data_IF_667103108694
#
_entry.id   IF_667103108694
#
_cell.length_a   1.000
_cell.length_b   1.000
_cell.length_c   1.000
_cell.angle_alpha   90.00
_cell.angle_beta   90.00
_cell.angle_gamma   90.00
#
_symmetry.space_group_name_H-M   'P 1'
#
loop_
_entity.id
_entity.type
_entity.pdbx_description
1 polymer ?
#
# COMPACT_ATOMS: atom_id res chain seq x y z
N UNK A 1 -9.74 -9.33 3.70
CA UNK A 1 -8.63 -8.23 3.26
C UNK A 1 -7.74 -8.49 2.77
N UNK A 2 -6.69 -8.57 2.02
CA UNK A 2 -5.17 -8.36 2.43
C UNK A 2 -4.76 -7.28 2.62
N UNK A 3 -4.11 -7.01 3.60
CA UNK A 3 -3.65 -6.00 4.38
C UNK A 3 -2.78 -5.07 3.48
N UNK A 4 -2.86 -3.81 3.07
CA UNK A 4 -2.31 -3.26 2.33
C UNK A 4 -0.33 -3.34 2.81
N UNK A 5 0.33 -3.09 1.40
CA UNK A 5 1.49 -3.91 1.93
C UNK A 5 2.59 -2.93 2.35
N UNK A 6 1.85 -1.82 2.36
CA UNK A 6 2.73 -0.67 3.10
C UNK A 6 2.42 -0.76 4.88
N UNK A 7 1.08 -1.20 5.04
CA UNK A 7 0.73 -1.08 6.87
C UNK A 7 1.71 -2.79 7.16
N UNK A 8 1.98 -3.72 6.60
CA UNK A 8 2.62 -5.00 7.29
C UNK A 8 3.84 -4.58 8.05
N UNK A 9 4.83 -2.80 7.33
CA UNK A 9 5.92 -2.19 7.53
C UNK A 9 5.62 -1.47 9.16
N UNK A 10 3.88 -1.49 9.33
CA UNK A 10 4.49 -0.68 10.89
C UNK A 10 5.29 -0.82 11.58
N UNK A 11 5.82 -0.17 12.63
CA UNK A 11 7.02 -0.79 13.34
C UNK A 11 6.35 -1.83 14.69
N UNK A 12 6.79 -2.47 15.51
CA UNK A 12 6.49 -2.57 17.07
C UNK A 12 6.47 -1.32 17.86
N UNK A 13 5.73 -1.14 18.58
CA UNK A 13 5.60 -0.18 19.63
C UNK A 13 6.01 -0.25 20.46
N UNK A 14 6.57 0.67 21.21
CA UNK A 14 7.55 0.29 22.48
C UNK A 14 6.53 0.08 23.46
N UNK A 15 7.38 -0.71 24.81
CA UNK A 15 5.88 -0.58 25.83
C UNK A 15 5.19 0.55 26.34
N UNK A 16 6.03 1.31 26.58
CA UNK A 16 5.12 2.87 26.65
C UNK A 16 4.15 3.41 25.53
N UNK A 17 4.57 3.29 24.46
CA UNK A 17 3.98 3.32 23.40
C UNK A 17 2.45 2.70 23.36
N UNK A 18 3.13 1.46 23.45
CA UNK A 18 1.38 0.69 23.89
C UNK A 18 0.72 0.42 25.15
N UNK A 19 1.02 1.26 26.08
CA UNK A 19 0.54 1.57 27.38
C UNK A 19 -0.28 2.78 26.81
N UNK A 20 -0.29 3.69 25.55
CA UNK A 20 -0.87 5.13 25.50
C UNK A 20 -0.97 4.80 23.85
N UNK A 21 -1.37 3.69 23.29
CA UNK A 21 -1.99 2.99 22.19
C UNK A 21 -3.31 4.00 21.23
N UNK A 22 -3.55 4.82 22.03
CA UNK A 22 -5.35 5.53 21.42
C UNK A 22 -4.48 6.84 21.64
N UNK A 23 -3.56 7.02 21.98
CA UNK A 23 -2.63 8.52 21.60
C UNK A 23 -1.66 8.38 20.70
N UNK A 24 -1.12 6.99 19.96
CA UNK A 24 0.14 6.88 19.05
C UNK A 24 -0.49 6.96 17.73
N UNK A 25 0.45 7.55 16.64
CA UNK A 25 0.05 8.30 15.44
C UNK A 25 0.28 7.74 14.33
N UNK A 26 -0.54 6.22 13.87
CA UNK A 26 0.22 5.42 13.18
C UNK A 26 0.44 6.36 11.18
N UNK A 27 -0.69 7.03 11.40
CA UNK A 27 -0.64 8.06 10.10
C UNK A 27 0.50 8.59 9.77
N UNK A 28 1.20 8.59 10.71
CA UNK A 28 2.87 9.52 10.68
C UNK A 28 3.95 8.65 9.87
N UNK A 29 4.87 9.19 9.52
CA UNK A 29 6.06 8.58 8.82
C UNK A 29 6.82 7.72 9.78
N UNK A 30 7.07 8.05 10.55
CA UNK A 30 7.96 7.39 11.69
C UNK A 30 7.25 5.98 12.52
N UNK A 31 5.60 5.99 12.22
CA UNK A 31 5.29 4.94 12.20
C UNK A 31 5.72 3.71 11.83
N UNK A 32 6.40 3.80 10.54
CA UNK A 32 6.61 2.88 9.65
C UNK A 32 7.98 2.49 9.40
N UNK A 33 8.41 1.22 9.05
CA UNK A 33 10.06 0.50 9.39
C UNK A 33 10.21 0.67 7.61
N UNK A 34 10.53 1.81 7.32
CA UNK A 34 10.69 2.26 5.70
C UNK A 34 12.03 1.65 5.40
N UNK A 35 12.91 1.06 6.19
CA UNK A 35 13.64 0.66 6.23
C UNK A 35 14.07 -0.85 5.73
N UNK A 36 13.06 -1.88 6.70
CA UNK A 36 12.65 -2.77 6.19
C UNK A 36 12.06 -3.19 4.98
N UNK A 37 11.28 -2.38 4.58
CA UNK A 37 10.06 -2.54 3.44
C UNK A 37 11.55 -1.58 2.68
N UNK A 38 12.35 -0.87 1.90
CA UNK A 38 13.13 -0.83 1.14
C UNK A 38 14.08 -1.82 0.78
N UNK A 39 14.47 -2.39 1.75
CA UNK A 39 15.27 -3.80 1.93
C UNK A 39 14.63 -5.12 0.92
N UNK A 40 13.24 -5.16 1.70
CA UNK A 40 12.27 -5.95 0.87
C UNK A 40 11.89 -5.38 -0.24
N UNK A 41 11.74 -4.32 -1.23
CA UNK A 41 11.35 -4.01 -2.43
C UNK A 41 12.62 -4.02 -3.09
N UNK A 42 13.79 -3.81 -2.57
CA UNK A 42 15.32 -4.47 -3.55
C UNK A 42 15.73 -5.61 -3.86
N UNK A 43 15.51 -6.56 -2.72
CA UNK A 43 15.26 -8.12 -2.85
C UNK A 43 14.33 -8.43 -3.92
N UNK A 44 13.23 -8.10 -3.65
CA UNK A 44 12.21 -8.46 -5.07
C UNK A 44 12.15 -7.87 -6.25
N UNK A 45 12.84 -6.22 -6.78
CA UNK A 45 13.39 -6.30 -7.82
C UNK A 45 14.75 -7.01 -8.29
N UNK A 46 15.30 -8.01 -7.52
CA UNK A 46 16.27 -8.21 -7.51
C UNK A 46 16.16 -9.81 -7.81
N UNK A 47 15.00 -10.18 -8.27
CA UNK A 47 14.39 -11.66 -8.22
C UNK A 47 14.26 -12.66 -6.87
N UNK A 48 14.87 -12.09 -5.76
CA UNK A 48 14.78 -12.39 -4.99
C UNK A 48 13.12 -12.64 -4.08
N UNK A 49 13.00 -13.94 -2.78
CA UNK A 49 11.72 -13.93 -2.30
C UNK A 49 11.82 -13.44 -1.07
N UNK A 50 10.93 -12.64 -0.81
CA UNK A 50 11.12 -11.96 0.71
C UNK A 50 9.85 -12.38 1.80
N UNK A 51 10.32 -12.38 2.84
CA UNK A 51 9.21 -12.25 3.90
C UNK A 51 9.28 -11.09 4.54
N UNK A 52 7.63 -10.72 4.06
CA UNK A 52 7.06 -9.29 4.66
C UNK A 52 6.20 -9.94 5.94
N UNK A 53 6.57 -8.47 6.99
CA UNK A 53 5.94 -8.68 8.58
C UNK A 53 4.48 -9.06 7.95
N UNK A 54 4.04 -9.16 9.24
CA UNK A 54 2.62 -9.48 9.51
C UNK A 54 2.11 -8.67 11.08
N UNK A 55 1.03 -6.99 10.30
CA UNK A 55 0.93 -6.58 11.70
C UNK A 55 -0.70 -6.71 12.20
N UNK A 56 -0.48 -7.00 13.48
CA UNK A 56 -1.98 -7.19 14.34
C UNK A 56 -2.46 -5.95 13.92
N UNK A 57 -3.51 -5.69 13.52
CA UNK A 57 -4.60 -4.14 13.69
C UNK A 57 -5.15 -4.27 15.38
N UNK A 58 -5.13 -5.44 15.52
CA UNK A 58 -6.08 -5.63 17.02
C UNK A 58 -5.22 -5.30 18.08
N UNK A 59 -4.19 -6.14 17.91
CA UNK A 59 -2.88 -5.88 19.18
C UNK A 59 -2.05 -5.17 18.99
N UNK A 60 -1.78 -4.22 18.15
CA UNK A 60 -1.07 -3.16 17.76
C UNK A 60 0.24 -3.45 17.95
N UNK A 61 0.64 -4.36 17.20
CA UNK A 61 2.24 -5.72 17.03
C UNK A 61 2.42 -5.97 16.19
N UNK A 62 3.57 -6.36 15.70
CA UNK A 62 4.15 -7.40 14.50
C UNK A 62 4.32 -8.76 15.25
N UNK A 63 3.76 -9.91 14.19
CA UNK A 63 4.12 -11.15 14.97
C UNK A 63 5.83 -11.56 14.43
N UNK A 64 5.83 -12.03 15.23
CA UNK A 64 7.19 -12.37 15.41
C UNK A 64 7.65 -13.90 15.27
N UNK A 65 6.59 -14.74 14.68
CA UNK A 65 6.50 -16.05 14.75
C UNK A 65 6.14 -16.21 13.05
N UNK A 66 5.33 -15.40 12.52
CA UNK A 66 4.40 -15.45 11.30
C UNK A 66 5.20 -14.37 10.30
N UNK A 67 5.40 -14.78 9.17
CA UNK A 67 5.78 -13.47 7.90
C UNK A 67 5.12 -14.47 6.55
N UNK A 68 4.59 -13.14 5.67
CA UNK A 68 3.90 -13.95 4.49
C UNK A 68 5.41 -13.65 3.50
N UNK A 69 5.16 -14.62 2.93
CA UNK A 69 6.31 -15.09 1.82
C UNK A 69 5.46 -14.56 1.02
N UNK A 70 6.56 -13.65 0.04
CA UNK A 70 6.44 -12.83 -1.11
C UNK A 70 7.48 -13.56 -2.10
N UNK A 71 6.92 -13.72 -3.28
CA UNK A 71 7.97 -14.30 -4.15
C UNK A 71 8.44 -13.21 -5.37
N UNK A 72 9.27 -13.02 -6.03
CA UNK A 72 9.70 -12.05 -7.19
C UNK A 72 8.46 -12.56 -8.38
N UNK A 73 8.74 -11.23 -8.64
CA UNK A 73 6.80 -11.26 -9.91
C UNK A 73 7.43 -9.85 -10.63
N UNK A 74 6.92 -10.38 -11.66
CA UNK A 74 6.95 -8.97 -13.38
C UNK A 74 6.63 -8.11 -12.83
N UNK A 75 5.36 -8.00 -11.84
CA UNK A 75 4.69 -6.93 -11.85
C UNK A 75 4.74 -6.53 -10.08
N UNK A 76 5.25 -5.87 -9.49
CA UNK A 76 5.30 -5.49 -7.99
C UNK A 76 4.40 -4.15 -7.39
N UNK A 77 3.39 -4.34 -6.69
CA UNK A 77 2.47 -3.29 -6.06
C UNK A 77 2.29 -2.79 -4.86
N UNK A 78 2.80 -1.61 -5.24
CA UNK A 78 3.50 -0.71 -3.73
C UNK A 78 2.15 -0.20 -3.37
N UNK A 79 1.22 -0.43 -2.19
CA UNK A 79 0.24 0.49 -1.79
C UNK A 79 0.43 0.40 -0.57
N UNK A 80 0.14 1.93 0.09
CA UNK A 80 -0.42 2.31 1.30
C UNK A 80 -0.53 3.90 1.05
N UNK A 81 -0.56 4.50 2.26
CA UNK A 81 -1.23 5.92 2.28
C UNK A 81 -0.01 6.47 2.28
N UNK A 82 0.87 6.14 2.39
CA UNK A 82 2.43 7.08 2.78
C UNK A 82 3.60 6.66 1.52
N UNK A 83 2.95 5.57 0.66
CA UNK A 83 4.04 4.94 -0.19
C UNK A 83 5.27 6.41 -0.66
N UNK A 84 4.57 7.58 -0.86
CA UNK A 84 5.40 8.36 -1.85
C UNK A 84 5.93 9.23 -0.59
N UNK A 85 6.00 9.29 0.60
CA UNK A 85 6.73 10.22 1.48
C UNK A 85 8.03 10.41 1.48
N UNK A 86 8.97 8.92 1.18
CA UNK A 86 9.81 8.70 1.57
C UNK A 86 10.98 8.57 -0.31
N UNK A 87 11.43 9.52 -0.47
CA UNK A 87 12.18 9.84 -1.89
C UNK A 87 12.35 8.62 -2.27
N UNK A 88 13.51 7.66 -1.47
CA UNK A 88 14.28 6.18 -1.76
C UNK A 88 13.05 5.20 -2.19
N UNK A 89 11.95 5.15 -1.59
CA UNK A 89 10.72 4.52 -1.83
C UNK A 89 10.19 4.68 -3.15
N UNK A 90 9.98 5.88 -3.67
CA UNK A 90 9.87 6.78 -4.65
C UNK A 90 10.70 6.22 -5.83
N UNK A 91 11.53 6.07 -5.88
CA UNK A 91 12.50 5.88 -6.93
C UNK A 91 13.20 4.57 -7.17
N UNK A 92 12.39 3.94 -6.05
CA UNK A 92 12.31 2.19 -7.00
C UNK A 92 10.73 2.05 -7.75
N UNK A 93 9.99 2.96 -8.06
CA UNK A 93 8.69 3.21 -8.82
C UNK A 93 9.02 3.56 -10.27
N UNK A 94 8.42 2.22 -11.31
CA UNK A 94 8.01 2.76 -12.38
C UNK A 94 7.43 3.88 -12.87
N UNK A 95 5.99 3.38 -12.17
CA UNK A 95 4.64 4.18 -12.24
C UNK A 95 3.83 4.51 -10.74
N UNK A 96 3.75 6.02 -10.89
CA UNK A 96 3.28 6.24 -9.44
C UNK A 96 1.49 6.62 -9.17
N UNK A 97 0.93 6.17 -8.67
CA UNK A 97 -0.37 6.31 -8.85
C UNK A 97 -1.10 6.60 -7.86
N UNK A 98 -1.62 8.07 -8.04
CA UNK A 98 -2.65 8.78 -6.37
C UNK A 98 -3.90 8.59 -6.80
N UNK A 99 -5.02 7.76 -5.77
CA UNK A 99 -6.04 7.43 -5.79
C UNK A 99 -6.52 9.11 -5.33
N UNK A 100 -7.68 9.66 -5.73
CA UNK A 100 -7.96 11.12 -5.14
C UNK A 100 -9.45 10.78 -4.93
N UNK A 101 -9.81 10.84 -3.87
CA UNK A 101 -11.21 10.83 -3.34
C UNK A 101 -11.53 12.17 -2.37
N UNK A 102 -12.93 12.63 -2.37
CA UNK A 102 -13.63 13.70 -1.57
C UNK A 102 -13.47 13.47 -0.18
N UNK A 103 -12.77 14.13 0.90
CA UNK A 103 -12.79 13.27 2.77
C UNK A 103 -13.91 13.27 3.13
N UNK A 104 -14.91 13.62 2.91
CA UNK A 104 -16.22 12.66 3.52
C UNK A 104 -16.47 11.54 2.87
N UNK A 105 -16.43 11.17 1.80
CA UNK A 105 -16.35 9.69 1.10
C UNK A 105 -15.38 8.60 1.74
N UNK A 106 -14.05 9.32 2.02
CA UNK A 106 -12.92 9.21 2.83
C UNK A 106 -13.89 8.68 4.21
N UNK A 107 -13.97 9.17 5.12
CA UNK A 107 -14.44 9.26 5.84
C UNK A 107 -15.98 8.64 6.34
N UNK A 108 -16.80 8.56 5.62
CA UNK A 108 -17.82 7.50 5.79
C UNK A 108 -17.53 6.10 5.69
N UNK A 109 -16.50 5.81 4.34
CA UNK A 109 -15.62 4.62 4.28
C UNK A 109 -15.05 4.03 5.35
N UNK A 110 -14.03 4.83 5.99
CA UNK A 110 -13.41 4.66 7.51
C UNK A 110 -14.07 3.85 8.61
N UNK A 111 -15.38 4.54 9.00
CA UNK A 111 -16.41 4.73 9.74
C UNK A 111 -16.98 3.29 9.41
N UNK A 112 -18.02 2.90 8.53
CA UNK A 112 -17.79 1.81 8.27
C UNK A 112 -17.20 0.65 8.70
N UNK A 113 -15.99 0.47 8.25
CA UNK A 113 -15.28 -0.26 7.62
C UNK A 113 -14.71 -1.10 9.79
N UNK A 114 -13.92 0.57 9.94
CA UNK A 114 -13.68 0.40 11.56
C UNK A 114 -14.59 0.07 12.16
N UNK A 115 -16.29 0.25 12.57
CA UNK A 115 -17.17 -0.06 13.42
C UNK A 115 -17.75 -1.76 12.71
N UNK A 116 -17.89 -1.74 11.87
CA UNK A 116 -18.07 -3.24 10.99
C UNK A 116 -17.79 -4.50 11.30
N UNK A 117 -16.39 -4.21 10.72
CA UNK A 117 -15.08 -4.64 10.57
C UNK A 117 -14.13 -4.87 11.74
N UNK A 118 -13.57 -4.11 12.11
CA UNK A 118 -13.06 -3.90 13.50
C UNK A 118 -13.63 -4.11 14.87
N UNK A 119 -15.18 -3.37 15.25
CA UNK A 119 -15.74 -3.87 16.37
C UNK A 119 -15.43 -2.07 16.88
N UNK A 120 -14.96 -1.08 16.20
CA UNK A 120 -14.58 0.09 16.77
C UNK A 120 -16.07 0.95 17.41
N UNK A 121 -15.61 1.96 18.36
CA UNK A 121 -17.15 2.83 18.38
C UNK A 121 -16.92 4.02 17.70
N UNK A 122 -17.60 4.57 16.99
CA UNK A 122 -18.06 5.66 16.24
C UNK A 122 -17.33 7.02 16.63
N UNK A 123 -17.75 7.14 18.11
CA UNK A 123 -16.73 8.47 18.78
C UNK A 123 -15.23 8.23 18.79
N UNK A 124 -15.18 7.27 18.99
CA UNK A 124 -13.64 7.21 19.07
C UNK A 124 -13.10 6.98 17.70
N UNK A 125 -13.91 6.43 16.57
CA UNK A 125 -12.78 6.74 15.30
C UNK A 125 -13.24 8.40 14.74
N UNK A 126 -14.14 8.98 15.38
CA UNK A 126 -14.28 10.61 14.96
C UNK A 126 -12.87 11.33 15.44
N UNK A 127 -13.09 10.86 16.52
CA UNK A 127 -11.93 11.33 17.82
C UNK A 127 -10.48 11.10 17.09
N UNK A 128 -10.18 10.12 16.99
CA UNK A 128 -8.47 9.09 16.46
C UNK A 128 -8.80 10.18 14.45
N UNK A 129 -9.91 10.36 14.16
CA UNK A 129 -9.52 11.13 12.63
C UNK A 129 -9.12 12.35 12.51
N UNK A 130 -9.85 13.47 13.40
CA UNK A 130 -10.14 14.85 14.18
C UNK A 130 -8.45 14.98 14.41
N UNK A 131 -7.65 14.04 15.37
CA UNK A 131 -7.11 14.29 16.36
C UNK A 131 -5.32 13.63 15.25
N UNK A 132 -5.38 13.26 14.20
CA UNK A 132 -4.24 12.22 13.92
C UNK A 132 -4.73 12.19 12.31
N UNK A 133 -5.51 11.68 12.06
CA UNK A 133 -5.83 11.27 10.61
C UNK A 133 -6.41 12.31 9.64
N UNK A 134 -6.65 13.12 10.02
CA UNK A 134 -6.94 14.32 8.98
C UNK A 134 -5.36 15.41 8.98
N UNK A 135 -5.28 15.59 10.06
CA UNK A 135 -3.27 16.57 9.83
C UNK A 135 -2.62 15.58 9.41
N UNK A 136 -2.22 14.14 9.72
CA UNK A 136 -1.35 13.50 8.69
C UNK A 136 -1.69 13.43 7.29
N UNK A 137 -2.68 13.40 6.85
CA UNK A 137 -2.98 13.38 5.94
C UNK A 137 -2.89 14.71 4.69
N UNK A 138 -2.86 16.00 5.34
CA UNK A 138 -2.74 17.51 4.76
C UNK A 138 -1.35 17.49 4.96
N UNK A 139 -0.16 17.04 5.82
CA UNK A 139 0.62 17.55 6.42
C UNK A 139 1.72 16.66 5.62
N UNK A 140 1.28 14.88 5.28
CA UNK A 140 2.04 14.01 4.72
C UNK A 140 1.39 13.02 3.33
N UNK A 141 0.15 12.67 3.15
CA UNK A 141 0.11 12.04 2.23
C UNK A 141 -0.50 13.14 0.87
N UNK A 142 -1.66 14.23 1.44
CA UNK A 142 -1.76 15.28 -0.09
C UNK A 142 -0.95 15.78 -0.54
N UNK A 143 0.17 16.39 0.42
CA UNK A 143 1.44 17.23 -0.32
C UNK A 143 2.30 15.79 -1.51
N UNK A 144 2.09 15.11 -0.79
CA UNK A 144 3.23 13.77 -1.91
C UNK A 144 2.26 13.29 -2.99
N UNK A 145 1.18 13.77 -3.54
CA UNK A 145 -0.05 13.87 -4.93
C UNK A 145 0.89 14.36 -5.60
N UNK A 146 1.72 15.40 -5.82
CA UNK A 146 2.43 15.65 -6.42
C UNK A 146 3.45 15.17 -7.40
N UNK A 147 4.11 14.15 -6.78
CA UNK A 147 4.84 13.05 -7.20
C UNK A 147 4.47 11.86 -8.18
N UNK A 148 3.27 11.87 -8.44
CA UNK A 148 2.32 11.09 -9.10
C UNK A 148 2.32 11.31 -10.27
N UNK A 149 2.08 9.75 -11.17
CA UNK A 149 2.53 9.87 -12.73
C UNK A 149 0.92 10.25 -13.45
N UNK A 150 0.08 10.16 -12.44
CA UNK A 150 -1.24 9.52 -12.67
C UNK A 150 -1.98 9.60 -11.37
N UNK A 151 -3.44 10.85 -11.70
CA UNK A 151 -3.96 10.99 -10.45
C UNK A 151 -5.34 9.95 -11.24
N UNK A 152 -6.32 9.42 -10.18
CA UNK A 152 -6.90 8.58 -10.44
C UNK A 152 -8.50 8.88 -9.79
N UNK A 153 -9.59 10.01 -10.00
CA UNK A 153 -10.64 10.08 -9.00
C UNK A 153 -11.61 8.93 -8.76
N UNK A 154 -12.69 9.22 -7.92
CA UNK A 154 -13.23 7.91 -7.61
C UNK A 154 -12.77 6.65 -7.31
N UNK A 155 -11.45 6.25 -7.27
CA UNK A 155 -10.78 5.14 -6.86
C UNK A 155 -11.15 4.01 -7.69
N UNK A 156 -11.82 2.85 -6.53
CA UNK A 156 -12.33 1.54 -7.22
C UNK A 156 -13.51 1.27 -8.08
N UNK A 157 -14.02 2.49 -7.94
CA UNK A 157 -15.40 2.72 -8.86
C UNK A 157 -14.95 3.12 -10.18
N UNK A 158 -14.19 3.65 -10.76
CA UNK A 158 -13.31 4.16 -11.78
C UNK A 158 -12.77 2.68 -12.59
N UNK A 159 -13.79 1.99 -13.04
CA UNK A 159 -13.53 0.80 -14.23
C UNK A 159 -12.65 1.09 -14.86
N UNK A 160 -12.81 2.01 -15.62
CA UNK A 160 -12.75 2.85 -16.98
C UNK A 160 -10.45 3.28 -16.47
N UNK A 161 -10.32 3.50 -15.71
CA UNK A 161 -9.09 3.92 -15.06
C UNK A 161 -8.14 2.68 -14.50
N UNK A 162 -9.07 1.70 -14.10
CA UNK A 162 -8.49 0.53 -13.85
C UNK A 162 -8.27 -0.38 -15.20
N UNK A 163 -9.04 -0.26 -15.86
CA UNK A 163 -8.83 -0.83 -17.55
C UNK A 163 -7.61 -0.44 -18.03
N UNK A 164 -7.32 0.82 -18.40
CA UNK A 164 -6.51 1.86 -18.79
C UNK A 164 -5.06 1.16 -18.23
N UNK A 165 -4.95 1.07 -17.02
CA UNK A 165 -3.78 0.59 -15.84
C UNK A 165 -3.30 -0.77 -15.88
N UNK A 166 -4.51 -1.62 -16.37
CA UNK A 166 -4.41 -2.73 -16.85
C UNK A 166 -3.61 -2.85 -17.89
N UNK A 167 -4.45 -2.57 -19.07
CA UNK A 167 -3.60 -2.20 -20.59
C UNK A 167 -2.60 -2.20 -20.50
N UNK A 168 -1.97 -0.88 -19.91
CA UNK A 168 -0.37 -0.54 -19.79
C UNK A 168 0.79 -1.64 -19.23
N UNK A 169 0.06 -2.03 -18.38
CA UNK A 169 0.83 -3.25 -17.35
C UNK A 169 0.81 -4.24 -18.48
N UNK A 170 -0.63 -5.18 -19.06
CA UNK A 170 -0.25 -6.13 -19.82
C UNK A 170 0.76 -5.74 -21.76
N UNK A 171 0.41 -4.24 -21.90
CA UNK A 171 1.47 -3.85 -22.66
C UNK A 171 3.04 -3.94 -22.36
N UNK A 172 3.47 -3.43 -21.08
CA UNK A 172 4.72 -3.36 -20.45
C UNK A 172 5.11 -5.16 -20.81
N UNK A 173 4.52 -5.97 -20.66
CA UNK A 173 4.53 -7.49 -20.10
C UNK A 173 4.80 -8.11 -21.56
N UNK A 174 3.90 -7.88 -22.16
CA UNK A 174 3.96 -8.52 -23.68
C UNK A 174 5.27 -7.92 -24.66
N UNK A 175 5.89 -6.90 -23.88
CA UNK A 175 7.14 -6.07 -24.86
C UNK A 175 8.49 -7.14 -24.46
N UNK A 176 9.00 -7.96 -25.45
CA UNK A 176 10.32 -8.93 -25.19
C UNK A 176 12.03 -7.83 -25.02
N UNK A 177 11.63 -6.68 -25.38
CA UNK A 177 12.90 -5.71 -25.45
C UNK A 177 13.05 -4.92 -24.31
N UNK A 178 12.27 -4.96 -23.14
CA UNK A 178 11.88 -3.59 -22.19
C UNK A 178 13.45 -3.63 -21.88
N UNK A 179 14.34 -4.33 -21.67
CA UNK A 179 15.74 -3.54 -21.49
C UNK A 179 16.73 -2.80 -22.42
N UNK A 180 16.39 -2.91 -23.52
CA UNK A 180 17.23 -1.86 -24.37
C UNK A 180 16.28 -0.64 -24.42
N UNK A 181 15.01 -0.31 -24.10
CA UNK A 181 14.24 0.96 -23.76
C UNK A 181 14.34 1.44 -22.66
N UNK A 182 14.71 0.95 -21.63
CA UNK A 182 14.52 1.46 -19.75
C UNK A 182 15.62 0.45 -19.39
N UNK A 183 17.14 1.16 -19.09
CA UNK A 183 18.00 0.25 -18.39
C UNK A 183 17.50 0.34 -17.03
N UNK A 184 16.70 0.66 -16.70
CA UNK A 184 16.51 0.59 -15.22
C UNK A 184 14.97 -0.46 -15.13
N UNK A 185 15.05 -0.94 -15.96
CA UNK A 185 13.44 -2.31 -16.27
C UNK A 185 14.98 -3.51 -16.27
N UNK A 186 14.66 -4.12 -14.91
CA UNK A 186 14.66 -6.05 -14.83
C UNK A 186 13.74 -6.75 -14.77
N UNK A 187 14.09 -7.12 -16.11
CA UNK A 187 13.10 -8.60 -16.44
C UNK A 187 13.78 -9.65 -16.07
N UNK A 188 13.39 -9.90 -14.74
CA UNK A 188 13.49 -11.06 -14.05
C UNK A 188 12.65 -12.34 -15.15
N UNK A 189 13.51 -13.34 -15.59
CA UNK A 189 13.23 -14.42 -16.64
C UNK A 189 12.28 -15.16 -15.54
N UNK A 190 11.56 -15.56 -15.40
CA UNK A 190 9.95 -16.42 -15.25
C UNK A 190 10.54 -17.50 -15.42
N UNK A 191 10.99 -18.20 -13.98
CA UNK A 191 10.51 -19.83 -13.73
C UNK A 191 9.70 -20.13 -13.70
N UNK A 192 8.75 -20.36 -14.96
CA UNK A 192 7.35 -20.89 -15.17
C UNK A 192 6.65 -20.90 -14.04
N UNK A 193 5.53 -19.56 -13.69
CA UNK A 193 4.38 -19.89 -13.18
C UNK A 193 3.85 -18.39 -13.52
N UNK A 194 2.72 -17.75 -14.51
CA UNK A 194 2.01 -17.01 -14.84
C UNK A 194 1.17 -17.51 -14.61
N UNK A 195 0.91 -16.99 -13.17
CA UNK A 195 -0.08 -17.32 -12.21
C UNK A 195 -1.22 -15.39 -12.73
N UNK A 196 -1.70 -15.92 -13.60
CA UNK A 196 -2.51 -14.45 -14.19
C UNK A 196 -4.18 -14.85 -13.50
N UNK A 197 -3.99 -15.55 -12.89
CA UNK A 197 -5.61 -15.75 -11.50
C UNK A 197 -5.21 -14.65 -10.41
N UNK A 198 -3.92 -14.39 -9.91
CA UNK A 198 -4.07 -13.55 -8.92
C UNK A 198 -4.32 -12.33 -9.27
N UNK A 199 -4.02 -11.64 -10.51
CA UNK A 199 -4.48 -10.51 -10.95
C UNK A 199 -5.53 -9.93 -11.21
N UNK A 200 -6.51 -11.14 -11.72
CA UNK A 200 -8.20 -11.24 -11.83
C UNK A 200 -8.82 -10.67 -10.28
N UNK A 201 -8.47 -11.70 -9.40
CA UNK A 201 -8.69 -11.50 -7.92
C UNK A 201 -8.76 -10.28 -7.73
N UNK A 202 -7.68 -9.44 -7.55
CA UNK A 202 -7.55 -8.28 -7.27
C UNK A 202 -7.87 -6.86 -7.91
N UNK A 203 -8.81 -7.50 -9.01
CA UNK A 203 -9.26 -6.64 -9.90
C UNK A 203 -10.92 -6.97 -10.18
N UNK A 204 -11.31 -8.12 -9.71
CA UNK A 204 -12.89 -8.87 -9.75
C UNK A 204 -13.75 -9.17 -8.33
N UNK A 205 -12.52 -8.66 -6.90
CA UNK A 205 -13.45 -8.21 -5.91
C UNK A 205 -14.07 -6.57 -5.94
N UNK A 206 -15.38 -6.77 -6.28
CA UNK A 206 -16.55 -5.62 -6.30
C UNK A 206 -16.42 -4.94 -4.42
N UNK A 207 -15.53 -4.56 -3.55
CA UNK A 207 -15.82 -3.84 -2.22
C UNK A 207 -14.19 -3.31 -2.35
N UNK A 208 -14.26 -2.39 -1.64
CA UNK A 208 -13.41 -1.74 -0.60
C UNK A 208 -11.93 -1.39 -1.60
N UNK A 209 -12.85 -0.49 -2.08
CA UNK A 209 -11.77 0.90 -2.43
C UNK A 209 -12.31 1.78 -1.21
N UNK A 210 -11.73 1.47 0.09
CA UNK A 210 -12.01 2.61 1.06
C UNK A 210 -11.04 2.99 1.85
N UNK A 211 -10.53 3.99 1.05
CA UNK A 211 -9.54 4.62 1.34
C UNK A 211 -9.94 6.14 0.93
#
# INVERSE_FOLDING_TARGET
MLPKILDSFYRGLTAEEAGRVHEYNFDHPDAFDTEQLLECAEKLRCGQCVQVPIYDFKKHRRSSESFRQVNASDVIILEGILVFHDARVRNLMNMKIFVDTDADVRLARRIRRDTVERGRDIDSVLEQYAKFVKPAFDDFVLPSKKYADVIIPRGGDNHVAIDLIVQHIRTKLGQHDLCKVYPNVFVIQSTFQVNLSYLLDLMYFPFLAHS
#
